data_IF_192625517934
#
_entry.id   IF_192625517934
#
_cell.length_a   1.000
_cell.length_b   1.000
_cell.length_c   1.000
_cell.angle_alpha   90.00
_cell.angle_beta   90.00
_cell.angle_gamma   90.00
#
_symmetry.space_group_name_H-M   'P 1'
#
loop_
_entity.id
_entity.type
_entity.pdbx_description
1 polymer ?
#
# COMPACT_ATOMS: atom_id res chain seq x y z
N UNK A 1 -9.23 -34.43 38.01
CA UNK A 1 -8.71 -33.06 37.39
C UNK A 1 -7.37 -33.55 36.07
N UNK A 2 -7.85 -33.20 35.26
CA UNK A 2 -6.53 -33.07 34.66
C UNK A 2 -7.14 -32.40 33.33
N UNK A 3 -6.16 -31.48 33.06
CA UNK A 3 -6.10 -30.59 31.50
C UNK A 3 -5.55 -30.93 30.49
N UNK A 4 -5.92 -30.24 29.92
CA UNK A 4 -5.06 -30.58 27.95
C UNK A 4 -5.56 -31.29 27.25
N UNK A 5 -5.83 -30.77 25.99
CA UNK A 5 -5.73 -29.59 24.82
C UNK A 5 -6.26 -29.60 24.18
N UNK A 6 -6.91 -28.43 23.37
CA UNK A 6 -7.35 -27.91 22.58
C UNK A 6 -6.56 -27.92 21.22
N UNK A 7 -6.83 -28.85 20.55
CA UNK A 7 -6.49 -29.16 19.16
C UNK A 7 -7.48 -28.60 18.46
N UNK A 8 -7.92 -26.89 18.30
CA UNK A 8 -8.50 -26.58 17.10
C UNK A 8 -7.77 -26.33 16.06
N UNK A 9 -7.93 -27.32 14.76
CA UNK A 9 -7.59 -26.96 13.64
C UNK A 9 -7.73 -25.87 12.95
N UNK A 10 -7.46 -24.90 13.03
CA UNK A 10 -7.48 -22.97 12.36
C UNK A 10 -7.81 -23.33 11.06
N UNK A 11 -8.87 -23.75 10.76
CA UNK A 11 -9.27 -23.91 9.44
C UNK A 11 -8.74 -22.49 8.21
N UNK A 12 -7.68 -23.63 7.76
CA UNK A 12 -6.96 -22.83 6.94
C UNK A 12 -8.34 -22.40 5.46
N UNK A 13 -8.62 -21.58 5.65
CA UNK A 13 -9.74 -21.30 4.18
C UNK A 13 -8.70 -21.50 3.23
N UNK A 14 -8.64 -22.21 2.37
CA UNK A 14 -7.86 -21.97 0.80
C UNK A 14 -8.68 -20.98 0.21
N UNK A 15 -8.78 -19.62 0.87
CA UNK A 15 -9.13 -18.72 -0.04
C UNK A 15 -8.16 -18.73 -1.53
N UNK A 16 -8.82 -18.26 -2.42
CA UNK A 16 -8.12 -18.46 -3.96
C UNK A 16 -7.46 -17.26 -4.41
N UNK A 17 -6.54 -16.98 -3.08
CA UNK A 17 -6.06 -15.41 -3.47
C UNK A 17 -4.53 -15.49 -2.83
N UNK A 18 -4.02 -15.03 -3.70
CA UNK A 18 -2.60 -14.61 -3.48
C UNK A 18 -2.43 -14.19 -1.99
N UNK A 19 -1.28 -15.12 -1.45
CA UNK A 19 -1.07 -14.84 -0.03
C UNK A 19 0.16 -15.28 -0.10
N UNK A 20 1.75 -14.10 -0.04
CA UNK A 20 2.90 -14.86 0.27
C UNK A 20 3.40 -13.72 0.96
N UNK A 21 5.38 -13.97 1.70
CA UNK A 21 6.03 -12.94 2.12
C UNK A 21 6.66 -12.50 1.10
N UNK A 22 7.57 -11.35 1.63
CA UNK A 22 8.25 -10.96 0.68
C UNK A 22 9.14 -9.96 1.68
N UNK A 23 10.32 -10.00 0.84
CA UNK A 23 11.33 -9.29 1.95
C UNK A 23 11.17 -7.32 1.17
N UNK A 24 10.60 -6.84 1.95
CA UNK A 24 10.67 -5.44 1.50
C UNK A 24 12.08 -4.54 1.19
N UNK A 25 12.24 -3.82 0.36
CA UNK A 25 13.48 -3.17 0.23
C UNK A 25 12.78 -1.25 -0.37
N UNK A 26 13.76 -0.51 0.26
CA UNK A 26 13.46 0.59 -0.76
C UNK A 26 13.61 0.65 -2.27
N UNK A 27 12.26 1.69 -2.87
CA UNK A 27 12.45 1.76 -4.08
C UNK A 27 13.86 2.70 -4.78
N UNK A 28 14.85 3.21 -3.55
CA UNK A 28 16.43 3.50 -3.86
C UNK A 28 17.18 2.15 -4.18
N UNK A 29 17.23 1.61 -3.61
CA UNK A 29 18.39 0.58 -4.02
C UNK A 29 18.08 0.08 -4.91
N UNK A 30 16.81 0.27 -6.12
CA UNK A 30 16.31 -0.82 -6.88
C UNK A 30 17.65 0.07 -7.63
N UNK A 31 18.09 -0.75 -8.09
CA UNK A 31 19.51 0.01 -9.52
C UNK A 31 18.90 0.22 -10.83
N UNK A 32 18.95 1.00 -11.03
CA UNK A 32 18.54 1.83 -12.27
C UNK A 32 19.01 3.49 -12.23
N UNK A 33 19.37 3.67 -13.67
CA UNK A 33 20.05 4.85 -14.31
C UNK A 33 19.53 6.06 -13.88
N UNK A 34 17.51 6.09 -13.18
CA UNK A 34 17.54 6.98 -12.56
C UNK A 34 16.58 7.04 -11.61
N UNK A 35 16.90 8.11 -10.65
CA UNK A 35 16.30 8.37 -9.43
C UNK A 35 14.37 7.51 -9.51
N UNK A 36 13.51 6.79 -9.28
CA UNK A 36 12.44 6.71 -9.53
C UNK A 36 11.49 7.07 -8.64
N UNK A 37 12.17 8.30 -8.73
CA UNK A 37 11.14 9.45 -7.74
C UNK A 37 9.43 9.25 -8.07
N UNK A 38 8.93 9.00 -9.32
CA UNK A 38 7.64 9.00 -9.59
C UNK A 38 6.91 7.94 -8.60
N UNK A 39 7.60 6.42 -8.62
CA UNK A 39 7.36 5.58 -7.66
C UNK A 39 7.35 5.89 -6.08
N UNK A 40 8.34 6.55 -5.73
CA UNK A 40 8.40 7.34 -4.49
C UNK A 40 7.46 8.14 -3.87
N UNK A 41 6.93 8.93 -4.95
CA UNK A 41 5.78 9.93 -4.89
C UNK A 41 4.14 9.33 -5.58
N UNK A 42 4.31 7.68 -5.09
CA UNK A 42 2.83 7.02 -5.61
C UNK A 42 2.68 6.21 -4.03
N UNK A 43 1.26 5.52 -4.65
CA UNK A 43 0.78 4.44 -4.15
C UNK A 43 1.25 2.99 -4.36
N UNK A 44 1.99 2.77 -5.08
CA UNK A 44 2.66 1.81 -6.13
C UNK A 44 3.77 0.72 -5.65
N UNK A 45 4.10 0.04 -5.71
CA UNK A 45 4.93 -0.91 -5.31
C UNK A 45 5.47 -1.96 -6.90
N UNK A 46 6.68 -2.42 -6.55
CA UNK A 46 7.43 -2.98 -7.52
C UNK A 46 7.36 -4.50 -7.22
N UNK A 47 6.78 -5.79 -7.87
CA UNK A 47 6.85 -6.61 -7.39
C UNK A 47 7.48 -7.77 -8.59
N UNK A 48 7.89 -9.40 -7.65
CA UNK A 48 8.80 -10.18 -8.73
C UNK A 48 7.75 -10.71 -9.83
N UNK A 49 8.09 -11.52 -10.80
CA UNK A 49 7.12 -11.91 -12.14
C UNK A 49 6.95 -12.88 -11.84
N UNK A 50 7.29 -13.35 -10.95
CA UNK A 50 6.74 -15.04 -9.97
C UNK A 50 5.31 -14.59 -9.46
N UNK A 51 5.10 -13.41 -8.69
CA UNK A 51 3.76 -13.09 -8.30
C UNK A 51 2.32 -13.08 -9.61
N UNK A 52 3.29 -12.03 -10.54
CA UNK A 52 2.45 -12.05 -11.76
C UNK A 52 1.19 -13.19 -12.00
N UNK A 53 2.95 -14.35 -12.55
CA UNK A 53 2.18 -15.60 -12.72
C UNK A 53 1.06 -16.56 -11.88
N UNK A 54 1.40 -16.24 -10.74
CA UNK A 54 0.55 -16.54 -9.51
C UNK A 54 -0.56 -16.15 -9.50
N UNK A 55 -0.95 -14.46 -9.79
CA UNK A 55 -2.00 -13.44 -9.86
C UNK A 55 -2.83 -13.76 -11.27
N UNK A 56 -1.93 -14.43 -12.14
CA UNK A 56 -2.40 -14.92 -13.47
C UNK A 56 -3.17 -15.91 -13.67
N UNK A 57 -2.67 -16.80 -12.46
CA UNK A 57 -3.49 -18.71 -12.36
C UNK A 57 -4.90 -18.32 -11.79
N UNK A 58 -4.77 -17.72 -10.48
CA UNK A 58 -5.65 -17.16 -10.01
C UNK A 58 -6.64 -16.36 -10.91
N UNK A 59 -6.53 -15.82 -11.53
CA UNK A 59 -7.67 -15.39 -12.44
C UNK A 59 -7.83 -14.06 -12.04
N UNK A 60 -7.14 -13.39 -11.18
CA UNK A 60 -7.30 -11.81 -10.61
C UNK A 60 -6.80 -10.95 -11.64
N UNK A 61 -7.77 -9.97 -12.15
CA UNK A 61 -8.04 -9.03 -13.29
C UNK A 61 -7.55 -7.85 -12.25
N UNK A 62 -7.28 -6.46 -13.52
CA UNK A 62 -6.91 -5.12 -13.25
C UNK A 62 -8.20 -4.62 -12.71
N UNK A 63 -8.08 -3.65 -11.16
CA UNK A 63 -6.97 -3.34 -10.25
C UNK A 63 -6.27 -4.38 -9.91
N UNK A 64 -5.47 -4.53 -9.48
CA UNK A 64 -4.41 -5.70 -8.77
C UNK A 64 -4.04 -4.92 -7.81
N UNK A 65 -4.57 -5.05 -6.48
CA UNK A 65 -4.86 -4.19 -5.69
C UNK A 65 -4.09 -5.52 -4.33
N UNK A 66 -3.09 -4.84 -3.55
CA UNK A 66 -2.43 -6.27 -2.22
C UNK A 66 -2.85 -5.28 -1.28
N UNK A 67 -2.93 -6.10 -0.02
CA UNK A 67 -2.65 -5.52 1.37
C UNK A 67 -1.49 -5.94 2.15
N UNK A 68 -0.18 -4.98 2.25
CA UNK A 68 1.06 -5.47 3.16
C UNK A 68 0.63 -5.30 4.37
N UNK A 69 1.19 -6.64 5.07
CA UNK A 69 0.62 -6.59 6.65
C UNK A 69 1.88 -6.94 7.63
N UNK A 70 2.19 -6.10 7.60
CA UNK A 70 3.88 -5.80 9.20
C UNK A 70 3.20 -7.00 10.42
N UNK A 71 3.70 -8.11 10.28
CA UNK A 71 3.52 -9.15 12.17
C UNK A 71 4.21 -8.43 13.07
N UNK A 72 5.30 -7.68 12.74
CA UNK A 72 6.27 -7.05 13.98
C UNK A 72 5.48 -6.04 14.66
N UNK A 73 5.13 -5.16 13.58
CA UNK A 73 4.37 -3.82 14.40
C UNK A 73 2.82 -3.88 14.46
N UNK A 74 2.19 -5.28 13.35
CA UNK A 74 0.51 -4.97 13.54
C UNK A 74 -0.23 -3.68 13.15
N UNK A 75 0.56 -3.72 12.04
CA UNK A 75 0.83 -2.62 11.15
C UNK A 75 -0.01 -3.15 9.76
N UNK A 76 -0.96 -2.53 8.92
CA UNK A 76 -1.13 -2.84 7.72
C UNK A 76 -1.86 -1.83 7.04
N UNK A 77 -1.09 -2.16 5.82
CA UNK A 77 -1.21 -0.86 4.43
C UNK A 77 -2.10 -1.58 3.35
N UNK A 78 -2.44 -0.63 2.07
CA UNK A 78 -2.65 -1.05 0.74
C UNK A 78 -1.88 -0.47 0.21
N UNK A 79 -1.66 -1.14 -0.65
CA UNK A 79 -0.94 -0.60 -2.27
C UNK A 79 -1.89 -0.97 -3.90
N UNK A 80 -1.16 -0.32 -4.79
CA UNK A 80 -1.72 -1.07 -5.89
C UNK A 80 0.20 -1.97 -6.37
N UNK A 81 -0.03 -2.38 -7.55
CA UNK A 81 1.46 -2.66 -8.06
C UNK A 81 1.72 -1.55 -9.41
N UNK A 82 2.96 -1.23 -9.57
CA UNK A 82 3.63 -0.59 -10.91
C UNK A 82 4.30 -1.86 -11.62
N UNK A 83 4.79 -2.34 -11.69
CA UNK A 83 5.76 -3.06 -12.51
C UNK A 83 5.72 -4.36 -11.51
N UNK A 84 5.97 -5.65 -12.33
CA UNK A 84 6.72 -7.14 -12.09
C UNK A 84 8.21 -7.16 -12.72
N UNK A 85 9.14 -6.71 -11.98
CA UNK A 85 10.51 -6.29 -12.11
C UNK A 85 11.19 -6.58 -11.22
N UNK A 86 10.99 -7.07 -9.94
CA UNK A 86 11.61 -7.27 -8.75
C UNK A 86 12.48 -8.30 -9.09
N UNK A 87 13.08 -8.67 -8.49
CA UNK A 87 13.85 -9.51 -7.98
C UNK A 87 12.97 -10.85 -7.08
N UNK A 88 13.83 -12.11 -7.72
CA UNK A 88 12.46 -13.05 -6.68
C UNK A 88 12.71 -13.40 -5.39
N UNK A 89 11.78 -13.26 -4.79
CA UNK A 89 11.40 -13.03 -3.02
C UNK A 89 11.91 -11.34 -2.44
N UNK A 90 12.05 -10.69 -3.61
CA UNK A 90 12.01 -8.95 -3.09
C UNK A 90 10.88 -8.45 -3.67
N UNK A 91 10.33 -7.42 -2.77
CA UNK A 91 9.53 -6.63 -3.21
C UNK A 91 10.22 -5.13 -2.90
N UNK A 92 9.99 -3.54 -3.62
CA UNK A 92 10.18 -2.77 -3.81
C UNK A 92 9.17 -1.72 -3.08
N UNK A 93 9.41 -1.16 -1.88
CA UNK A 93 8.05 -0.37 -1.76
C UNK A 93 8.91 1.32 -1.60
N UNK A 94 7.48 2.53 -1.72
CA UNK A 94 8.15 3.99 -1.60
C UNK A 94 8.63 3.88 -0.09
N UNK A 95 9.81 4.45 0.24
CA UNK A 95 9.85 5.17 1.21
C UNK A 95 8.71 5.60 2.30
N UNK A 96 7.97 6.30 2.49
CA UNK A 96 6.42 6.57 3.07
C UNK A 96 6.17 5.36 3.57
N UNK A 97 6.16 4.35 2.48
CA UNK A 97 5.48 3.08 2.84
C UNK A 97 6.42 2.38 4.00
N UNK A 98 7.74 2.11 4.13
CA UNK A 98 8.16 1.55 5.04
C UNK A 98 8.23 2.50 6.39
N UNK A 99 8.39 3.61 6.06
CA UNK A 99 8.39 4.32 7.40
C UNK A 99 6.85 4.04 8.11
N UNK A 100 5.77 4.12 7.51
CA UNK A 100 4.52 3.90 7.77
C UNK A 100 3.93 2.44 8.25
N UNK A 101 4.55 1.28 7.66
CA UNK A 101 4.86 -0.16 8.64
C UNK A 101 5.71 -0.37 9.62
N UNK A 102 6.48 0.98 9.56
CA UNK A 102 7.63 0.60 10.60
C UNK A 102 8.69 -0.46 10.11
N UNK A 103 8.75 -0.50 8.74
CA UNK A 103 9.81 -1.84 8.28
C UNK A 103 11.25 -1.70 8.19
N UNK A 104 11.97 -1.76 8.47
CA UNK A 104 13.67 -1.78 7.76
C UNK A 104 13.80 -2.33 6.85
N UNK A 105 15.11 -2.04 5.98
CA UNK A 105 15.38 -2.98 4.59
C UNK A 105 15.50 -4.69 5.06
N UNK A 106 14.78 -5.45 4.05
CA UNK A 106 14.93 -7.01 4.36
C UNK A 106 14.02 -7.25 5.34
N UNK A 107 12.93 -6.66 5.83
CA UNK A 107 11.94 -6.65 6.38
C UNK A 107 11.03 -7.81 5.87
N UNK A 108 10.35 -8.39 6.84
CA UNK A 108 9.52 -9.37 5.93
C UNK A 108 8.04 -9.02 6.31
N UNK A 109 7.47 -8.65 5.00
CA UNK A 109 5.90 -8.22 4.84
C UNK A 109 5.08 -9.47 4.13
N UNK A 110 4.04 -9.63 5.34
CA UNK A 110 2.62 -10.54 4.35
C UNK A 110 1.76 -9.55 3.15
N UNK A 111 2.27 -10.17 1.85
CA UNK A 111 1.23 -9.41 1.00
C UNK A 111 0.22 -10.34 0.62
N UNK A 112 -0.90 -9.90 0.54
CA UNK A 112 -2.38 -10.40 0.19
C UNK A 112 -3.06 -9.67 -0.78
N UNK A 113 -3.32 -10.42 -2.12
CA UNK A 113 -4.57 -9.93 -2.66
C UNK A 113 -5.92 -9.58 -2.74
N UNK A 114 -6.40 -8.86 -2.30
CA UNK A 114 -7.54 -8.11 -1.94
C UNK A 114 -8.15 -7.48 -3.43
N UNK A 115 -9.74 -7.45 -2.95
CA UNK A 115 -10.05 -6.38 -4.19
C UNK A 115 -11.13 -5.58 -3.21
N UNK A 116 -10.88 -4.23 -3.18
CA UNK A 116 -11.04 -3.50 -2.64
C UNK A 116 -12.31 -2.17 -3.22
N UNK A 117 -13.25 -2.05 -2.61
CA UNK A 117 -14.24 -1.54 -3.17
C UNK A 117 -14.03 0.07 -3.16
N UNK A 118 -14.39 1.10 -4.62
CA UNK A 118 -14.33 2.14 -5.05
C UNK A 118 -14.84 3.15 -3.81
N UNK A 119 -14.04 4.42 -3.64
CA UNK A 119 -14.47 4.80 -2.62
C UNK A 119 -15.31 5.91 -2.99
N UNK A 120 -15.96 6.27 -1.94
CA UNK A 120 -17.08 7.38 -1.90
C UNK A 120 -16.77 8.41 -1.36
N UNK A 121 -16.33 8.83 0.05
CA UNK A 121 -15.69 9.54 0.94
C UNK A 121 -14.22 9.40 1.64
N UNK A 122 -13.79 10.27 1.59
CA UNK A 122 -12.55 10.22 2.41
C UNK A 122 -11.76 11.62 3.17
N UNK A 123 -11.19 10.99 4.30
CA UNK A 123 -10.99 12.65 4.87
C UNK A 123 -9.60 12.19 5.30
N UNK A 124 -8.69 13.56 5.09
CA UNK A 124 -7.07 13.61 5.17
C UNK A 124 -7.11 14.79 6.46
N UNK A 125 -6.09 14.17 7.64
CA UNK A 125 -5.21 15.34 8.28
C UNK A 125 -3.97 16.14 7.48
N UNK A 126 -3.41 16.68 7.42
CA UNK A 126 -2.40 17.54 7.34
C UNK A 126 -1.75 16.96 8.60
N UNK A 127 -0.27 16.77 8.35
CA UNK A 127 0.39 16.47 9.91
C UNK A 127 1.30 17.84 10.18
N UNK A 128 1.83 17.99 8.86
CA UNK A 128 2.11 20.10 8.54
C UNK A 128 1.55 21.18 8.20
N UNK A 129 1.61 22.06 9.13
CA UNK A 129 0.36 23.42 8.85
C UNK A 129 1.02 23.78 7.44
N UNK A 130 2.03 23.82 6.74
CA UNK A 130 3.00 23.86 5.67
C UNK A 130 1.96 23.45 4.23
N UNK A 131 1.12 22.45 4.43
CA UNK A 131 0.00 22.14 3.50
C UNK A 131 -1.02 22.83 3.75
N UNK A 132 -1.43 23.45 4.77
CA UNK A 132 -2.62 24.86 4.88
C UNK A 132 -2.22 25.71 4.14
N UNK A 133 -0.96 26.68 4.24
CA UNK A 133 -0.42 27.54 3.50
C UNK A 133 -0.48 27.49 1.68
N UNK A 134 -0.68 26.44 1.27
CA UNK A 134 -0.62 26.14 -0.13
C UNK A 134 -2.27 26.71 -0.78
N UNK A 135 -1.95 27.65 -2.07
CA UNK A 135 -3.25 28.25 -2.12
C UNK A 135 -4.79 27.07 -2.48
N UNK A 136 -4.39 26.04 -2.97
CA UNK A 136 -5.28 25.35 -3.02
C UNK A 136 -4.63 23.68 -3.34
N UNK A 137 -5.01 23.67 -1.79
CA UNK A 137 -4.58 22.62 -1.14
C UNK A 137 -5.44 21.05 -1.61
N UNK A 138 -6.58 20.99 -1.66
CA UNK A 138 -7.39 20.42 -2.42
C UNK A 138 -7.52 19.88 -3.90
N UNK A 139 -6.53 20.90 -4.64
CA UNK A 139 -6.35 20.35 -5.91
C UNK A 139 -5.34 19.89 -5.90
N UNK A 140 -4.25 19.56 -4.84
CA UNK A 140 -3.23 19.40 -4.84
C UNK A 140 -2.91 18.15 -4.57
N UNK A 141 -4.35 17.81 -3.49
CA UNK A 141 -4.62 16.46 -2.70
C UNK A 141 -4.91 15.47 -3.86
N UNK A 142 -5.97 16.09 -4.75
CA UNK A 142 -6.62 15.52 -5.97
C UNK A 142 -5.76 15.04 -7.18
N UNK A 143 -4.52 15.65 -7.36
CA UNK A 143 -3.75 15.22 -8.21
C UNK A 143 -2.51 14.59 -7.59
N UNK A 144 -2.40 14.45 -6.44
CA UNK A 144 -1.72 13.71 -5.82
C UNK A 144 -2.40 12.13 -5.80
N UNK A 145 -3.27 11.82 -5.20
CA UNK A 145 -4.29 10.97 -5.05
C UNK A 145 -4.82 9.75 -6.56
N UNK A 146 -4.48 10.84 -7.65
CA UNK A 146 -4.07 9.74 -9.26
C UNK A 146 -2.85 8.81 -8.84
N UNK A 147 -2.05 9.30 -8.13
CA UNK A 147 -0.82 8.16 -8.09
C UNK A 147 -0.92 7.68 -7.19
N UNK A 148 -1.87 7.36 -6.23
CA UNK A 148 -2.46 6.45 -5.61
C UNK A 148 -3.45 5.19 -6.31
N UNK A 149 -3.35 4.23 -5.46
CA UNK A 149 -4.41 2.93 -6.11
C UNK A 149 -4.93 3.02 -4.92
N UNK A 150 -4.91 2.74 -3.68
CA UNK A 150 -5.71 2.22 -2.36
C UNK A 150 -5.52 3.74 -1.32
N UNK A 151 -6.34 3.77 -0.35
CA UNK A 151 -6.43 4.36 0.71
C UNK A 151 -6.62 3.54 2.05
N UNK A 152 -5.71 3.64 3.02
CA UNK A 152 -6.42 2.74 4.16
C UNK A 152 -6.30 3.98 5.26
N UNK A 153 -7.34 4.02 6.27
CA UNK A 153 -7.89 4.43 7.08
C UNK A 153 -6.82 4.09 8.45
N UNK A 154 -6.36 5.41 8.63
CA UNK A 154 -5.56 5.01 9.69
C UNK A 154 -3.50 5.92 9.03
N UNK A 155 -3.69 5.02 8.07
CA UNK A 155 -1.96 5.42 7.00
C UNK A 155 -1.94 7.01 7.03
N UNK A 156 0.06 6.95 7.55
CA UNK A 156 0.04 8.36 6.81
C UNK A 156 0.76 8.33 5.55
N UNK A 157 0.42 9.02 4.65
CA UNK A 157 0.20 8.88 2.93
C UNK A 157 1.35 10.18 3.22
N UNK A 158 2.68 9.86 2.10
CA UNK A 158 3.69 11.34 1.77
C UNK A 158 3.40 11.94 0.07
N UNK A 159 2.97 12.94 -0.23
CA UNK A 159 2.73 13.74 -1.25
C UNK A 159 3.68 14.30 -1.10
N UNK A 160 4.11 14.55 -2.80
CA UNK A 160 5.31 15.58 -3.25
C UNK A 160 4.84 16.74 -4.23
N UNK A 161 4.72 18.05 -3.87
CA UNK A 161 4.17 18.94 -3.86
C UNK A 161 5.50 19.97 -3.96
N UNK A 162 5.72 21.19 -5.37
CA UNK A 162 6.88 21.78 -5.41
C UNK A 162 7.90 21.21 -4.70
N UNK A 163 8.46 20.52 -5.30
CA UNK A 163 9.70 19.72 -4.09
C UNK A 163 10.13 19.27 -2.67
N UNK A 164 8.43 19.63 -2.09
CA UNK A 164 7.97 19.18 -0.38
C UNK A 164 7.47 17.84 -0.72
N UNK A 165 7.73 17.16 0.17
CA UNK A 165 6.97 16.23 0.46
C UNK A 165 6.20 16.86 2.14
N UNK A 166 4.68 16.78 1.77
CA UNK A 166 3.69 16.90 2.88
C UNK A 166 3.13 15.20 3.14
N UNK A 167 3.09 14.76 4.86
CA UNK A 167 2.46 14.30 5.38
C UNK A 167 1.08 14.13 5.30
N UNK A 168 0.06 13.39 4.87
CA UNK A 168 -1.33 13.53 5.04
C UNK A 168 -1.48 12.20 6.10
N UNK A 169 -2.50 12.32 6.76
CA UNK A 169 -2.85 10.79 7.14
C UNK A 169 -4.41 10.87 7.19
N UNK A 170 -4.89 10.09 6.68
CA UNK A 170 -5.80 9.71 6.56
C UNK A 170 -6.95 9.20 7.79
N UNK A 171 -7.80 10.21 8.19
CA UNK A 171 -8.32 10.08 9.05
C UNK A 171 -9.57 8.98 8.95
N UNK A 172 -10.34 9.10 8.16
CA UNK A 172 -11.29 8.30 7.95
C UNK A 172 -11.71 7.71 6.24
N UNK A 173 -12.19 7.05 5.54
CA UNK A 173 -12.75 6.52 4.08
C UNK A 173 -13.87 5.58 4.58
N UNK A 174 -14.66 5.38 3.55
CA UNK A 174 -15.83 5.06 2.80
C UNK A 174 -16.00 4.43 1.57
N UNK A 175 -16.73 2.99 1.55
CA UNK A 175 -17.48 2.60 2.74
C UNK A 175 -16.71 1.81 3.75
N UNK A 176 -15.26 1.15 3.13
CA UNK A 176 -14.51 0.75 4.47
C UNK A 176 -13.34 1.17 5.05
N UNK A 177 -12.50 0.88 5.68
CA UNK A 177 -11.22 0.99 6.27
C UNK A 177 -9.97 1.35 4.92
N UNK A 178 -10.32 -0.11 4.12
CA UNK A 178 -9.27 0.06 2.44
C UNK A 178 -10.63 0.30 1.60
N UNK A 179 -9.89 1.69 0.89
CA UNK A 179 -10.17 2.04 -0.30
C UNK A 179 -9.24 1.91 -1.44
N UNK A 180 -10.04 1.53 -2.94
CA UNK A 180 -9.58 1.77 -4.19
C UNK A 180 -9.95 3.37 -4.21
N UNK A 181 -8.86 3.95 -5.30
CA UNK A 181 -9.15 5.32 -5.94
C UNK A 181 -8.95 5.31 -7.19
N UNK A 182 -8.74 4.45 -7.56
CA UNK A 182 -7.97 3.98 -9.07
C UNK A 182 -9.34 4.67 -9.61
N UNK A 183 -9.22 5.98 -10.73
CA UNK A 183 -10.39 6.56 -11.78
C UNK A 183 -11.62 6.76 -10.80
N UNK A 184 -11.64 7.14 -10.17
CA UNK A 184 -12.52 7.49 -8.94
C UNK A 184 -12.93 8.47 -8.74
N UNK A 185 -14.37 9.28 -9.05
CA UNK A 185 -14.31 10.70 -8.36
C UNK A 185 -14.94 10.72 -6.97
N UNK A 186 -14.15 10.61 -5.78
CA UNK A 186 -14.18 10.84 -4.67
C UNK A 186 -14.25 11.76 -3.81
N UNK A 187 -15.00 12.22 -3.12
CA UNK A 187 -15.28 13.89 -2.23
C UNK A 187 -14.05 13.20 -1.06
N UNK A 188 -13.32 14.06 -1.27
CA UNK A 188 -12.31 15.16 -0.37
C UNK A 188 -12.19 16.51 -0.01
#
# INVERSE_FOLDING_TARGET
FSFNMFDHPIPRVFQNRFSTQYRCFSVSMLAGPNDRSDVEKGGKIIMPPSALDQLSRLNITYPMLFKLTNKNSDRMTHCGVLEFVADEGICYLPHWMMQNLLLEEGGLVQVESVNLQVATYSKFQPQSPDFLDITNPKAVLENALRNFACLTTGDVIAINYNEKIYELRVMETKPDKAVSIIECDMNV
#
